data_IF_508796570163
#
_entry.id   IF_508796570163
#
_cell.length_a   1.000
_cell.length_b   1.000
_cell.length_c   1.000
_cell.angle_alpha   90.00
_cell.angle_beta   90.00
_cell.angle_gamma   90.00
#
_symmetry.space_group_name_H-M   'P 1'
#
loop_
_entity.id
_entity.type
_entity.pdbx_description
1 polymer ?
#
# COMPACT_ATOMS: atom_id res chain seq x y z
N UNK A 1 34.04 23.49 18.48
CA UNK A 1 32.92 22.74 19.64
C UNK A 1 31.89 22.62 18.84
N UNK A 2 31.23 21.83 18.41
CA UNK A 2 30.22 22.01 17.62
C UNK A 2 29.00 21.79 18.73
N UNK A 3 28.32 22.53 18.71
CA UNK A 3 27.16 22.28 20.36
C UNK A 3 26.25 20.84 19.73
N UNK A 4 26.40 20.29 20.30
CA UNK A 4 25.79 19.38 20.06
C UNK A 4 24.10 19.36 20.53
N UNK A 5 23.33 19.30 19.88
CA UNK A 5 21.92 19.31 20.14
C UNK A 5 21.35 17.69 20.39
N UNK A 6 20.74 17.73 21.53
CA UNK A 6 20.12 16.51 21.70
C UNK A 6 19.20 16.01 20.72
N UNK A 7 18.94 14.40 20.97
CA UNK A 7 17.91 13.92 20.26
C UNK A 7 16.47 14.51 20.60
N UNK A 8 16.33 14.96 21.90
CA UNK A 8 14.56 15.42 22.19
C UNK A 8 14.78 17.11 21.98
N UNK A 9 15.99 17.73 21.72
CA UNK A 9 15.57 19.31 21.57
C UNK A 9 15.42 18.95 19.45
N UNK A 10 16.10 17.99 19.28
CA UNK A 10 15.75 18.29 18.02
C UNK A 10 14.01 17.59 17.31
N UNK A 11 13.45 16.40 18.99
CA UNK A 11 12.40 16.58 18.17
C UNK A 11 10.73 17.28 18.63
N UNK A 12 10.97 18.53 19.64
CA UNK A 12 10.77 19.46 20.10
C UNK A 12 10.70 20.76 19.23
N UNK A 13 12.11 20.94 18.64
CA UNK A 13 12.26 21.58 17.81
C UNK A 13 11.04 20.97 16.07
N UNK A 14 11.62 19.82 15.65
CA UNK A 14 10.05 19.49 14.81
C UNK A 14 9.11 19.87 15.10
N UNK A 15 8.50 19.68 16.23
CA UNK A 15 7.18 19.76 16.69
C UNK A 15 6.25 21.38 16.43
N UNK A 16 7.57 22.06 16.78
CA UNK A 16 7.26 23.73 16.17
C UNK A 16 7.52 24.10 14.55
N UNK A 17 8.70 23.72 13.85
CA UNK A 17 9.28 24.19 13.32
C UNK A 17 9.25 23.49 11.74
N UNK A 18 8.31 22.52 11.76
CA UNK A 18 7.93 21.85 10.04
C UNK A 18 9.37 22.09 9.33
N UNK A 19 10.59 21.99 9.97
CA UNK A 19 11.67 22.02 9.07
C UNK A 19 12.28 22.90 8.10
N UNK A 20 13.43 23.59 8.67
CA UNK A 20 14.51 24.19 7.72
C UNK A 20 14.92 23.47 6.41
N UNK A 21 15.89 23.75 5.75
CA UNK A 21 16.19 23.47 4.23
C UNK A 21 17.16 22.70 4.19
N UNK A 22 18.07 22.66 5.29
CA UNK A 22 19.28 21.61 5.18
C UNK A 22 18.60 19.89 6.40
N UNK A 23 17.84 19.87 6.78
CA UNK A 23 17.11 18.83 7.66
C UNK A 23 15.58 18.68 7.64
N UNK A 24 15.52 17.54 6.70
CA UNK A 24 13.99 17.56 6.42
C UNK A 24 13.92 16.06 7.35
N UNK A 25 12.83 15.66 8.29
CA UNK A 25 12.24 14.97 9.12
C UNK A 25 10.84 14.99 8.79
N UNK A 26 10.15 13.90 8.83
CA UNK A 26 8.96 13.35 8.80
C UNK A 26 8.24 11.81 9.46
N UNK A 27 7.00 12.42 10.28
CA UNK A 27 6.27 11.85 10.67
C UNK A 27 5.67 11.33 9.88
N UNK A 28 4.97 9.94 9.89
CA UNK A 28 3.73 9.01 9.28
C UNK A 28 3.39 8.16 10.45
N UNK A 29 2.54 7.78 10.07
CA UNK A 29 1.19 6.76 10.57
C UNK A 29 2.29 5.85 11.60
N UNK A 30 3.29 4.97 10.70
CA UNK A 30 4.07 3.92 11.20
C UNK A 30 5.41 4.34 11.50
N UNK A 31 5.78 5.36 10.98
CA UNK A 31 7.30 4.95 10.62
C UNK A 31 7.76 6.53 11.34
N UNK A 32 8.76 7.34 11.29
CA UNK A 32 9.89 8.10 11.79
C UNK A 32 11.15 8.53 10.58
N UNK A 33 11.21 9.31 9.49
CA UNK A 33 12.12 9.41 8.83
C UNK A 33 12.69 10.59 8.72
N UNK A 34 13.81 10.26 8.74
CA UNK A 34 14.97 11.34 8.29
C UNK A 34 15.77 11.44 7.36
N UNK A 35 16.43 12.43 6.34
CA UNK A 35 16.72 12.77 5.04
C UNK A 35 17.68 13.51 5.66
N UNK A 36 19.09 13.05 4.95
CA UNK A 36 20.43 14.29 5.22
C UNK A 36 20.89 14.14 3.82
N UNK A 37 21.45 15.14 3.61
CA UNK A 37 21.83 15.19 2.28
C UNK A 37 23.31 15.72 2.86
N UNK A 38 24.43 14.67 1.83
CA UNK A 38 26.18 14.86 2.45
C UNK A 38 26.61 16.20 1.77
N UNK A 39 27.14 16.83 1.98
CA UNK A 39 28.33 17.73 1.11
C UNK A 39 28.58 17.23 -0.16
N UNK A 40 29.37 16.00 0.23
CA UNK A 40 29.93 14.67 -0.46
C UNK A 40 29.22 13.78 -0.50
N UNK A 41 28.14 12.96 -1.26
CA UNK A 41 27.40 11.50 -1.64
C UNK A 41 26.16 11.42 -2.04
N UNK A 42 25.52 10.46 -2.05
CA UNK A 42 24.04 10.33 -2.02
C UNK A 42 23.52 10.78 -0.62
N UNK A 43 22.31 11.64 -1.54
CA UNK A 43 21.01 11.99 -0.71
C UNK A 43 20.39 10.75 -0.06
N UNK A 44 20.68 11.03 1.36
CA UNK A 44 20.28 9.36 2.49
C UNK A 44 19.40 9.73 3.46
N UNK A 45 18.30 8.55 3.57
CA UNK A 45 17.36 8.85 4.24
C UNK A 45 17.15 7.59 5.34
N UNK A 46 17.43 8.06 6.90
CA UNK A 46 17.09 6.93 8.27
C UNK A 46 15.45 6.94 7.92
N UNK A 47 15.09 5.63 8.73
CA UNK A 47 13.70 5.61 8.72
C UNK A 47 13.77 4.79 9.92
N UNK A 48 12.69 5.25 10.93
CA UNK A 48 12.86 3.85 12.29
C UNK A 48 11.45 3.99 11.96
N UNK A 49 10.65 2.41 12.76
CA UNK A 49 9.93 1.76 13.22
C UNK A 49 8.73 2.65 14.19
N UNK A 50 7.93 3.60 14.17
CA UNK A 50 7.37 4.39 15.25
C UNK A 50 7.01 3.60 16.71
N UNK A 51 7.48 4.17 17.47
CA UNK A 51 7.04 3.54 18.75
C UNK A 51 5.66 3.16 19.25
N UNK A 52 4.90 2.34 19.37
CA UNK A 52 3.46 2.59 20.09
C UNK A 52 2.39 1.85 18.86
N UNK A 53 2.88 2.28 17.82
CA UNK A 53 2.23 2.06 16.54
C UNK A 53 2.49 0.70 15.82
N UNK A 54 3.90 -0.01 16.50
CA UNK A 54 3.96 -1.10 15.46
C UNK A 54 4.15 -2.43 16.25
N UNK A 55 3.62 -3.40 16.84
CA UNK A 55 3.30 -4.52 17.41
C UNK A 55 4.98 -4.77 17.92
N UNK A 56 5.62 -4.37 19.00
CA UNK A 56 6.69 -5.26 19.43
C UNK A 56 7.49 -6.25 19.18
N UNK A 57 6.90 -7.02 19.11
CA UNK A 57 7.18 -8.78 18.87
C UNK A 57 7.09 -8.56 17.34
N UNK A 58 6.66 -7.52 15.80
CA UNK A 58 6.62 -7.66 14.40
C UNK A 58 7.49 -6.77 13.80
N UNK A 59 7.92 -6.33 14.52
CA UNK A 59 9.24 -5.20 14.26
C UNK A 59 10.42 -5.48 13.27
N UNK A 60 11.10 -6.70 14.00
CA UNK A 60 12.63 -7.06 13.43
C UNK A 60 12.05 -8.06 12.21
N UNK A 61 10.55 -8.72 12.37
CA UNK A 61 9.85 -9.37 10.91
C UNK A 61 9.62 -8.36 10.50
N UNK A 62 9.08 -7.75 10.06
CA UNK A 62 8.76 -6.66 9.03
C UNK A 62 10.39 -5.94 8.01
N UNK A 63 10.95 -5.51 9.39
CA UNK A 63 12.33 -4.88 8.70
C UNK A 63 13.01 -6.33 8.19
N UNK A 64 12.98 -7.20 8.19
CA UNK A 64 13.83 -8.56 7.81
C UNK A 64 12.80 -9.08 6.46
N UNK A 65 12.17 -8.91 6.00
CA UNK A 65 10.84 -9.26 5.31
C UNK A 65 11.20 -7.81 4.00
N UNK A 66 11.47 -6.69 4.79
CA UNK A 66 11.58 -5.67 3.29
C UNK A 66 13.38 -5.17 2.70
N UNK A 67 14.09 -5.44 3.61
CA UNK A 67 15.20 -5.80 3.50
C UNK A 67 14.96 -7.17 2.50
N UNK A 68 14.93 -7.93 2.30
CA UNK A 68 14.92 -9.24 1.83
C UNK A 68 14.22 -8.95 0.44
N UNK A 69 13.25 -8.35 0.23
CA UNK A 69 12.65 -7.82 -0.94
C UNK A 69 13.08 -6.79 -1.76
N UNK A 70 14.17 -5.78 -1.25
CA UNK A 70 14.87 -4.86 -2.12
C UNK A 70 15.57 -5.38 -2.71
N UNK A 71 16.46 -6.31 -1.94
CA UNK A 71 17.90 -7.26 -2.32
C UNK A 71 17.21 -8.20 -3.31
N UNK A 72 16.07 -8.66 -3.55
CA UNK A 72 15.18 -9.64 -4.20
C UNK A 72 15.21 -8.66 -5.46
N UNK A 73 14.58 -7.17 -5.26
CA UNK A 73 14.08 -6.76 -6.46
C UNK A 73 15.26 -6.09 -7.69
N UNK A 74 16.51 -5.67 -6.44
CA UNK A 74 17.50 -5.02 -6.91
C UNK A 74 17.99 -6.41 -8.13
N UNK A 75 18.51 -7.31 -7.71
CA UNK A 75 18.52 -8.70 -8.09
C UNK A 75 18.32 -8.92 -9.56
N UNK A 76 16.97 -9.30 -9.06
CA UNK A 76 16.27 -10.11 -10.13
C UNK A 76 15.56 -8.83 -10.83
N UNK A 77 15.44 -7.43 -10.97
CA UNK A 77 14.41 -6.80 -11.86
C UNK A 77 15.58 -5.54 -11.99
N UNK A 78 14.85 -5.09 -13.37
CA UNK A 78 15.30 -3.61 -13.56
C UNK A 78 14.47 -2.65 -13.14
N UNK A 79 13.82 -2.48 -11.92
CA UNK A 79 13.32 -1.69 -11.27
C UNK A 79 14.32 -0.89 -10.06
N UNK A 80 13.99 0.29 -10.83
CA UNK A 80 15.02 1.18 -9.72
C UNK A 80 14.62 1.62 -7.90
N UNK A 81 15.12 0.14 -7.65
CA UNK A 81 15.18 -0.08 -6.02
C UNK A 81 15.89 1.32 -5.49
N UNK A 82 15.55 1.38 -3.88
CA UNK A 82 16.35 2.49 -3.24
C UNK A 82 17.54 1.37 -2.70
N UNK A 83 19.02 2.11 -2.67
CA UNK A 83 20.25 1.54 -2.68
C UNK A 83 20.32 1.07 -1.05
N UNK A 84 19.36 -0.04 -0.40
CA UNK A 84 20.14 -0.04 0.89
C UNK A 84 21.92 -0.15 1.31
N UNK A 85 21.95 1.14 2.24
CA UNK A 85 23.62 1.59 2.59
C UNK A 85 23.93 0.31 4.12
N UNK A 86 23.16 0.10 5.20
CA UNK A 86 23.03 -0.16 6.39
C UNK A 86 21.85 -0.80 6.80
N UNK A 87 21.24 -1.88 7.42
CA UNK A 87 20.40 -2.37 8.37
C UNK A 87 20.39 -3.51 9.46
N UNK A 88 20.07 -3.37 10.53
CA UNK A 88 19.85 -4.29 11.73
C UNK A 88 18.65 -4.32 12.59
N UNK A 89 18.69 -5.51 13.19
CA UNK A 89 17.42 -5.84 14.20
C UNK A 89 17.48 -4.94 15.29
N UNK A 90 16.15 -4.79 16.24
CA UNK A 90 15.78 -4.53 17.17
C UNK A 90 17.29 -4.70 18.78
N UNK A 91 17.83 -6.08 18.33
CA UNK A 91 18.62 -7.20 18.81
C UNK A 91 19.98 -6.52 18.75
N UNK A 92 20.34 -5.87 17.32
CA UNK A 92 21.46 -5.28 17.06
C UNK A 92 21.58 -3.57 17.55
N UNK A 93 20.48 -3.05 17.61
CA UNK A 93 20.50 -1.63 17.90
C UNK A 93 21.36 -1.63 19.14
N UNK A 94 22.14 -0.52 19.27
CA UNK A 94 22.78 -0.22 20.60
C UNK A 94 21.75 0.44 21.20
N UNK A 95 21.65 -0.09 22.38
CA UNK A 95 20.26 0.43 23.27
C UNK A 95 21.17 1.78 24.13
N UNK A 96 20.82 2.96 23.05
CA UNK A 96 21.71 4.10 23.07
C UNK A 96 21.95 4.63 21.82
N UNK A 97 21.80 5.78 20.80
CA UNK A 97 22.48 6.17 20.02
C UNK A 97 23.91 6.54 20.81
N UNK A 98 25.58 6.53 20.04
CA UNK A 98 26.38 7.28 20.50
C UNK A 98 26.51 8.58 20.43
N UNK A 99 26.34 9.37 21.63
CA UNK A 99 26.15 10.83 21.50
C UNK A 99 27.54 11.76 20.66
N UNK A 100 28.55 10.63 20.49
CA UNK A 100 30.19 10.91 20.53
C UNK A 100 30.15 11.19 19.21
N UNK A 101 29.94 10.12 18.51
CA UNK A 101 30.22 9.15 17.07
C UNK A 101 29.31 9.92 16.22
N UNK A 102 27.98 9.46 16.71
CA UNK A 102 26.32 9.65 15.60
C UNK A 102 26.83 8.43 14.38
N UNK A 103 27.00 7.61 14.93
CA UNK A 103 27.35 6.04 14.05
C UNK A 103 25.68 5.46 13.94
N UNK A 104 24.79 5.37 13.61
CA UNK A 104 23.33 4.91 12.82
C UNK A 104 23.77 3.56 12.13
N UNK A 105 23.71 2.86 12.80
CA UNK A 105 23.46 0.82 12.02
C UNK A 105 22.12 0.54 11.45
N UNK A 106 21.15 1.27 11.77
CA UNK A 106 19.41 0.94 11.98
C UNK A 106 18.78 0.46 9.99
N UNK A 107 18.11 -0.16 10.21
CA UNK A 107 17.96 -0.60 9.14
C UNK A 107 16.08 0.31 8.70
N UNK A 108 16.23 0.28 6.88
CA UNK A 108 15.25 0.55 6.31
C UNK A 108 14.21 -0.52 6.85
N UNK A 109 12.59 0.29 7.26
CA UNK A 109 11.51 0.10 6.88
C UNK A 109 10.87 0.41 5.79
N UNK A 110 10.30 0.30 4.51
CA UNK A 110 9.32 0.67 3.55
C UNK A 110 8.26 0.27 3.41
N UNK A 111 7.66 0.53 4.89
CA UNK A 111 6.26 0.44 4.89
C UNK A 111 5.59 1.08 3.90
N UNK A 112 5.95 2.14 3.45
CA UNK A 112 5.42 3.10 2.32
C UNK A 112 6.64 2.90 0.96
N UNK A 113 7.22 2.69 0.73
CA UNK A 113 7.25 2.53 -1.17
C UNK A 113 6.10 1.43 -1.19
N UNK A 114 4.68 2.34 -1.53
CA UNK A 114 3.44 1.06 -2.08
C UNK A 114 4.42 0.97 -3.43
N UNK A 115 5.23 -0.08 -3.42
CA UNK A 115 5.80 -0.93 -4.83
C UNK A 115 4.61 -1.36 -5.74
N UNK A 116 3.77 -1.01 -6.08
CA UNK A 116 3.39 -0.99 -7.16
C UNK A 116 3.69 -0.85 -8.61
N UNK A 117 2.99 -1.33 -9.38
CA UNK A 117 3.68 -0.98 -10.98
C UNK A 117 2.76 0.60 -11.04
N UNK A 118 3.33 1.23 -12.15
CA UNK A 118 3.00 2.79 -11.93
C UNK A 118 1.95 2.43 -12.98
N UNK A 119 1.22 1.76 -13.36
CA UNK A 119 -0.08 1.58 -13.94
C UNK A 119 -0.66 1.52 -12.84
N UNK A 120 -0.72 1.40 -12.05
CA UNK A 120 -1.81 1.71 -10.81
C UNK A 120 -2.25 3.20 -10.37
N UNK A 121 -1.02 4.06 -10.67
CA UNK A 121 -1.67 5.30 -11.08
C UNK A 121 -2.18 5.91 -12.01
N UNK A 122 -2.66 5.13 -13.57
CA UNK A 122 -3.73 5.18 -14.30
C UNK A 122 -4.99 5.06 -13.74
N UNK A 123 -5.24 4.64 -12.38
CA UNK A 123 -6.63 4.45 -12.15
C UNK A 123 -7.42 6.33 -11.84
N UNK A 124 -8.34 6.44 -12.06
CA UNK A 124 -9.05 7.51 -11.28
C UNK A 124 -8.93 7.13 -9.93
N UNK A 125 -8.98 8.55 -8.64
CA UNK A 125 -8.30 7.78 -7.26
C UNK A 125 -9.82 6.96 -6.54
N UNK A 126 -9.60 6.20 -6.11
CA UNK A 126 -10.64 5.72 -5.56
C UNK A 126 -10.98 5.71 -4.17
N UNK A 127 -10.12 6.98 -3.88
CA UNK A 127 -10.73 7.73 -2.59
C UNK A 127 -12.11 8.92 -2.58
N UNK A 128 -12.18 9.37 -3.71
CA UNK A 128 -12.87 10.23 -4.13
C UNK A 128 -14.23 10.44 -3.06
N UNK A 129 -14.86 9.49 -2.42
CA UNK A 129 -15.94 9.38 -2.25
C UNK A 129 -15.71 9.52 -0.27
N UNK A 130 -14.34 8.84 0.14
CA UNK A 130 -13.67 8.71 0.67
C UNK A 130 -14.28 7.24 1.68
N UNK A 131 -14.74 6.30 0.69
CA UNK A 131 -14.78 4.90 1.25
C UNK A 131 -14.84 4.27 0.20
N UNK A 132 -13.90 3.43 0.13
CA UNK A 132 -13.57 2.47 -1.05
C UNK A 132 -14.61 1.29 -1.86
N UNK A 133 -14.69 1.71 -2.64
CA UNK A 133 -15.94 0.71 -3.92
C UNK A 133 -16.06 -0.44 -3.35
N UNK A 134 -15.42 -1.40 -2.57
CA UNK A 134 -15.39 -2.19 -1.84
C UNK A 134 -16.90 -2.19 -1.11
N UNK A 135 -16.91 -1.31 0.00
CA UNK A 135 -18.43 -1.38 0.76
C UNK A 135 -19.67 -1.05 0.17
N UNK A 136 -19.11 -0.47 -0.77
CA UNK A 136 -20.64 -0.59 -1.84
C UNK A 136 -21.23 -1.88 -2.67
N UNK A 137 -20.18 -2.18 -2.83
CA UNK A 137 -20.25 -3.79 -4.68
C UNK A 137 -20.86 -4.50 -3.29
N UNK A 138 -20.41 -4.49 -1.52
CA UNK A 138 -21.03 -5.68 -0.84
C UNK A 138 -22.25 -5.13 -0.63
N UNK A 139 -22.64 -4.32 -0.78
CA UNK A 139 -24.25 -3.68 -0.66
C UNK A 139 -24.88 -4.10 -1.78
N UNK A 140 -24.45 -4.68 -3.02
CA UNK A 140 -24.55 -4.06 -4.42
C UNK A 140 -25.27 -3.27 -4.38
N UNK A 141 -25.07 -2.10 -4.12
CA UNK A 141 -24.92 -0.92 -4.44
C UNK A 141 -23.62 -0.11 -5.79
N UNK A 142 -23.79 -0.43 -6.84
CA UNK A 142 -22.66 -0.47 -7.56
C UNK A 142 -23.04 0.39 -8.13
N UNK A 143 -24.17 0.62 -8.74
CA UNK A 143 -24.69 1.54 -9.64
C UNK A 143 -25.10 3.05 -8.72
N UNK A 144 -25.56 2.69 -7.56
CA UNK A 144 -25.18 3.66 -6.43
C UNK A 144 -23.90 4.20 -6.48
N UNK A 145 -23.34 3.13 -6.46
CA UNK A 145 -21.60 3.92 -6.47
C UNK A 145 -20.95 4.97 -7.47
N UNK A 146 -21.27 4.16 -8.47
CA UNK A 146 -21.10 4.89 -10.05
C UNK A 146 -21.34 6.71 -10.22
N UNK A 147 -23.20 6.64 -9.54
CA UNK A 147 -23.98 7.40 -10.18
C UNK A 147 -23.25 8.94 -8.93
N UNK A 148 -22.58 8.07 -7.80
CA UNK A 148 -21.91 9.27 -7.33
C UNK A 148 -20.30 9.38 -7.15
N UNK A 149 -20.03 8.49 -7.80
CA UNK A 149 -18.34 8.61 -8.13
C UNK A 149 -17.96 9.79 -9.33
N UNK A 150 -18.77 8.77 -10.61
CA UNK A 150 -18.18 9.55 -11.93
C UNK A 150 -18.40 10.88 -11.67
N UNK A 151 -19.37 11.81 -11.11
CA UNK A 151 -19.07 13.23 -11.40
C UNK A 151 -18.46 13.67 -10.99
N UNK A 152 -17.32 13.23 -9.38
CA UNK A 152 -16.27 13.66 -8.41
C UNK A 152 -15.43 13.43 -9.76
N UNK A 153 -15.20 11.99 -9.85
CA UNK A 153 -14.05 11.82 -11.36
C UNK A 153 -13.78 12.85 -11.87
N UNK A 154 -15.27 12.93 -12.90
CA UNK A 154 -14.79 14.04 -13.53
C UNK A 154 -14.25 15.29 -13.28
N UNK A 155 -15.08 15.75 -12.07
CA UNK A 155 -14.36 17.52 -11.08
C UNK A 155 -12.78 16.86 -11.11
N UNK A 156 -12.22 16.08 -10.61
CA UNK A 156 -11.34 15.67 -10.14
C UNK A 156 -10.30 15.73 -11.76
N UNK A 157 -10.63 15.07 -12.94
CA UNK A 157 -10.02 15.18 -13.94
C UNK A 157 -9.53 16.47 -14.83
N UNK A 158 -10.69 17.28 -14.48
CA UNK A 158 -10.82 18.53 -14.96
C UNK A 158 -9.30 19.31 -14.19
N UNK A 159 -9.40 19.25 -12.84
CA UNK A 159 -8.55 19.52 -12.22
C UNK A 159 -7.71 19.26 -12.52
N UNK A 160 -7.16 17.91 -12.71
CA UNK A 160 -6.47 17.54 -13.08
C UNK A 160 -5.65 18.01 -14.83
N UNK A 161 -6.32 17.99 -15.47
CA UNK A 161 -6.01 18.41 -17.05
C UNK A 161 -5.79 20.18 -16.60
N UNK A 162 -6.50 20.70 -15.97
CA UNK A 162 -5.95 22.46 -15.56
C UNK A 162 -4.05 22.09 -15.07
N UNK A 163 -4.38 21.20 -14.17
CA UNK A 163 -2.40 21.30 -13.64
C UNK A 163 -1.62 20.82 -14.61
N UNK A 164 -1.87 19.81 -15.18
CA UNK A 164 -1.19 19.08 -16.23
C UNK A 164 -0.59 20.32 -17.67
N UNK A 165 -1.58 21.14 -17.45
CA UNK A 165 -1.17 22.10 -18.94
C UNK A 165 -0.60 23.09 -18.09
N UNK A 166 -0.75 23.91 -16.85
CA UNK A 166 0.10 24.55 -16.18
C UNK A 166 1.43 23.95 -16.29
N UNK A 167 2.20 22.84 -16.22
CA UNK A 167 3.02 21.82 -15.50
C UNK A 167 3.68 22.27 -17.01
N UNK A 168 3.08 21.91 -18.19
CA UNK A 168 3.53 21.71 -19.70
C UNK A 168 4.36 23.27 -20.04
N UNK A 169 4.76 24.22 -19.59
CA UNK A 169 5.23 25.36 -19.77
C UNK A 169 6.99 25.68 -19.87
N UNK A 170 7.09 24.65 -19.90
CA UNK A 170 8.60 24.41 -19.48
C UNK A 170 9.64 23.37 -19.68
N UNK A 171 9.21 22.16 -20.88
CA UNK A 171 9.87 21.21 -20.41
C UNK A 171 9.68 19.99 -21.50
N UNK A 172 10.61 19.28 -22.38
CA UNK A 172 10.58 18.86 -23.75
C UNK A 172 9.89 17.76 -23.76
N UNK A 173 8.52 17.66 -24.15
CA UNK A 173 7.95 16.57 -24.07
C UNK A 173 7.85 15.18 -24.66
N UNK A 174 7.66 14.63 -23.60
CA UNK A 174 7.99 12.73 -23.47
C UNK A 174 6.54 12.92 -24.36
N UNK A 175 6.55 11.69 -25.07
CA UNK A 175 5.45 11.25 -26.03
C UNK A 175 4.65 10.40 -25.24
N UNK A 176 4.42 10.74 -23.97
CA UNK A 176 3.38 9.68 -22.94
C UNK A 176 1.99 10.89 -22.85
N UNK A 177 1.32 9.71 -22.88
CA UNK A 177 -0.65 10.18 -22.74
C UNK A 177 -0.57 10.74 -21.33
N UNK A 178 -1.21 11.79 -21.23
CA UNK A 178 -1.49 12.81 -19.98
C UNK A 178 -2.21 11.91 -19.04
N UNK A 179 -1.78 12.11 -17.71
CA UNK A 179 -2.05 10.82 -16.80
C UNK A 179 -3.80 10.98 -16.72
N UNK A 180 -4.41 13.08 -16.91
CA UNK A 180 -5.99 12.45 -16.97
C UNK A 180 -6.32 11.89 -18.03
N UNK A 181 -5.75 11.51 -18.99
CA UNK A 181 -6.34 10.94 -20.38
C UNK A 181 -6.38 9.25 -20.19
N UNK A 182 -5.21 8.80 -19.23
CA UNK A 182 -4.96 7.35 -18.88
C UNK A 182 -6.00 7.00 -17.80
N UNK A 183 -6.69 7.69 -16.86
CA UNK A 183 -7.35 7.86 -15.89
C UNK A 183 -8.88 7.51 -16.69
N UNK A 184 -9.33 8.33 -17.24
CA UNK A 184 -10.25 8.07 -18.33
C UNK A 184 -10.60 6.64 -19.06
N UNK A 185 -9.07 6.62 -20.03
CA UNK A 185 -9.32 4.98 -20.31
C UNK A 185 -9.53 4.08 -19.11
N UNK A 186 -8.90 4.05 -18.49
CA UNK A 186 -8.77 2.44 -16.93
C UNK A 186 -10.01 3.01 -16.82
N UNK A 187 -11.24 3.74 -16.44
CA UNK A 187 -12.26 3.66 -16.40
C UNK A 187 -13.35 3.39 -17.25
N UNK A 188 -13.16 3.60 -18.54
CA UNK A 188 -14.30 3.30 -19.50
C UNK A 188 -13.84 1.75 -20.06
N UNK A 189 -12.16 1.14 -20.16
CA UNK A 189 -12.00 0.15 -20.49
C UNK A 189 -11.88 -0.89 -19.28
N UNK A 190 -12.96 -0.21 -17.53
CA UNK A 190 -13.21 -1.32 -17.06
C UNK A 190 -11.87 -2.16 -15.98
N UNK A 191 -10.69 -1.60 -16.66
CA UNK A 191 -8.75 -1.48 -16.14
C UNK A 191 -8.99 -1.20 -14.67
N UNK A 192 -9.67 0.04 -14.43
CA UNK A 192 -9.67 0.61 -12.77
C UNK A 192 -10.66 -1.31 -12.11
N UNK A 193 -11.76 -1.36 -12.46
CA UNK A 193 -11.91 -2.24 -11.40
C UNK A 193 -11.02 -3.41 -11.38
N UNK A 194 -10.75 -3.77 -12.17
CA UNK A 194 -9.25 -4.90 -12.36
C UNK A 194 -8.19 -4.80 -11.41
N UNK A 195 -7.72 -3.52 -11.44
CA UNK A 195 -6.33 -3.09 -10.54
C UNK A 195 -7.02 -2.78 -9.00
N UNK A 196 -8.56 -2.67 -8.69
CA UNK A 196 -8.91 -2.75 -7.48
C UNK A 196 -9.39 -3.90 -7.33
N UNK A 197 -9.56 -5.13 -7.64
CA UNK A 197 -9.50 -6.17 -7.74
C UNK A 197 -7.73 -6.96 -7.20
N UNK A 198 -6.92 -6.58 -8.33
CA UNK A 198 -5.59 -7.20 -7.56
C UNK A 198 -5.30 -6.46 -6.84
N UNK A 199 -5.10 -5.37 -5.86
CA UNK A 199 -4.69 -4.44 -4.78
C UNK A 199 -5.21 -4.96 -3.59
N UNK A 200 -7.09 -5.84 -3.83
CA UNK A 200 -7.34 -5.96 -2.44
C UNK A 200 -7.58 -7.70 -2.70
N UNK A 201 -7.04 -8.53 -2.61
CA UNK A 201 -7.55 -10.06 -3.00
C UNK A 201 -8.43 -10.37 -2.19
N UNK A 202 -8.58 -9.83 -1.30
CA UNK A 202 -10.18 -10.18 -0.42
C UNK A 202 -11.49 -9.81 -0.71
N UNK A 203 -11.25 -8.78 -1.84
CA UNK A 203 -12.65 -8.35 -2.40
C UNK A 203 -12.50 -8.72 -4.05
N UNK A 204 -11.85 -9.78 -4.27
CA UNK A 204 -11.64 -10.30 -5.92
C UNK A 204 -13.00 -10.67 -6.32
N UNK A 205 -13.43 -11.50 -5.67
CA UNK A 205 -15.19 -12.18 -5.83
C UNK A 205 -15.78 -11.34 -5.95
N UNK A 206 -16.11 -10.04 -5.05
CA UNK A 206 -16.84 -9.41 -5.12
C UNK A 206 -16.64 -8.34 -6.24
N UNK A 207 -15.46 -8.24 -6.44
CA UNK A 207 -15.32 -6.66 -7.50
C UNK A 207 -15.64 -7.65 -9.02
N UNK A 208 -15.25 -8.97 -8.63
CA UNK A 208 -15.20 -9.94 -10.11
C UNK A 208 -16.72 -9.84 -10.75
N UNK A 209 -18.02 -10.75 -9.39
CA UNK A 209 -19.31 -10.63 -9.91
C UNK A 209 -19.96 -9.19 -10.08
N UNK A 210 -19.57 -8.20 -9.88
CA UNK A 210 -20.22 -7.04 -9.64
C UNK A 210 -20.01 -5.91 -10.81
N UNK A 211 -18.63 -6.33 -11.06
CA UNK A 211 -17.74 -4.97 -12.49
C UNK A 211 -17.21 -5.62 -13.22
N UNK A 212 -16.39 -6.91 -13.40
CA UNK A 212 -15.53 -7.27 -14.60
C UNK A 212 -15.90 -8.58 -15.09
N UNK A 213 -17.53 -9.29 -14.56
CA UNK A 213 -18.36 -10.36 -15.13
C UNK A 213 -19.31 -9.73 -16.43
N UNK A 214 -18.75 -10.44 -17.50
CA UNK A 214 -19.60 -9.75 -18.51
C UNK A 214 -20.42 -10.51 -19.23
N UNK A 215 -21.39 -11.97 -18.04
CA UNK A 215 -22.39 -12.34 -18.09
C UNK A 215 -21.84 -13.58 -19.50
N UNK A 216 -20.81 -13.50 -20.12
CA UNK A 216 -20.67 -14.16 -21.31
C UNK A 216 -19.53 -15.85 -20.40
N UNK A 217 -19.13 -15.58 -19.80
CA UNK A 217 -17.78 -16.25 -18.84
C UNK A 217 -18.13 -17.14 -17.61
N UNK A 218 -18.69 -18.14 -17.75
CA UNK A 218 -19.02 -19.04 -16.93
C UNK A 218 -18.57 -20.77 -16.52
N UNK A 219 -19.34 -21.07 -15.75
CA UNK A 219 -18.97 -22.46 -15.62
C UNK A 219 -18.99 -23.41 -17.02
N UNK A 220 -19.57 -23.06 -18.33
CA UNK A 220 -19.97 -23.03 -19.38
C UNK A 220 -18.07 -22.63 -20.03
N UNK A 221 -17.37 -22.42 -19.32
CA UNK A 221 -15.88 -21.83 -20.32
C UNK A 221 -14.89 -23.12 -19.51
N UNK A 222 -15.26 -23.93 -18.89
CA UNK A 222 -14.65 -25.09 -17.78
C UNK A 222 -14.62 -26.34 -18.86
N UNK A 223 -13.61 -26.58 -18.98
CA UNK A 223 -13.44 -28.26 -19.26
C UNK A 223 -14.28 -29.10 -18.89
N UNK A 224 -14.75 -29.98 -19.42
CA UNK A 224 -15.38 -31.64 -19.01
C UNK A 224 -15.00 -32.03 -17.62
N UNK A 225 -13.42 -32.54 -17.43
CA UNK A 225 -12.96 -32.61 -16.01
C UNK A 225 -13.32 -31.70 -14.48
N UNK A 226 -13.28 -30.49 -15.28
CA UNK A 226 -13.37 -29.38 -14.04
C UNK A 226 -14.66 -29.15 -13.75
N UNK A 227 -15.34 -29.81 -14.78
CA UNK A 227 -16.90 -29.26 -14.60
C UNK A 227 -17.11 -30.58 -13.52
N UNK A 228 -16.66 -31.64 -13.80
CA UNK A 228 -17.35 -33.15 -13.13
C UNK A 228 -16.66 -32.97 -11.69
N UNK A 229 -16.08 -32.30 -11.37
CA UNK A 229 -14.94 -31.79 -10.51
C UNK A 229 -15.79 -30.68 -9.35
N UNK A 230 -16.85 -29.92 -9.59
CA UNK A 230 -17.40 -29.15 -9.58
C UNK A 230 -18.72 -29.58 -7.83
N UNK A 231 -19.55 -30.10 -8.19
CA UNK A 231 -20.56 -31.06 -7.65
C UNK A 231 -19.65 -31.78 -6.47
N UNK A 232 -18.68 -32.65 -6.67
CA UNK A 232 -18.02 -33.13 -5.55
C UNK A 232 -17.06 -32.31 -4.61
N UNK A 233 -16.90 -31.11 -4.98
CA UNK A 233 -15.99 -29.73 -4.45
C UNK A 233 -16.66 -29.42 -3.59
N UNK A 234 -18.00 -29.11 -4.42
CA UNK A 234 -19.00 -27.82 -3.35
C UNK A 234 -19.85 -29.29 -2.44
N UNK A 235 -19.74 -30.60 -2.32
CA UNK A 235 -20.33 -31.27 -1.26
C UNK A 235 -19.36 -31.44 -0.06
N UNK A 236 -17.78 -31.32 -0.98
CA UNK A 236 -17.39 -31.51 0.44
C UNK A 236 -16.82 -30.13 1.28
N UNK A 237 -17.21 -28.92 0.55
CA UNK A 237 -16.56 -27.89 1.00
C UNK A 237 -17.64 -27.57 2.03
N UNK A 238 -19.48 -28.05 1.61
CA UNK A 238 -20.23 -27.72 2.55
C UNK A 238 -20.26 -29.01 4.09
N UNK A 239 -19.66 -30.01 4.01
CA UNK A 239 -19.31 -30.83 4.89
C UNK A 239 -18.38 -30.42 5.72
N UNK A 240 -17.14 -29.72 5.07
CA UNK A 240 -15.97 -29.29 5.94
C UNK A 240 -16.27 -28.21 6.80
N UNK A 241 -17.50 -27.17 6.26
CA UNK A 241 -18.07 -25.93 6.81
C UNK A 241 -18.66 -26.19 7.76
N UNK A 242 -20.24 -27.36 7.46
CA UNK A 242 -20.60 -28.18 8.35
C UNK A 242 -19.92 -28.55 10.08
N UNK A 243 -18.68 -29.07 9.43
CA UNK A 243 -17.83 -29.64 10.56
C UNK A 243 -16.97 -28.53 11.24
N UNK A 244 -16.66 -27.50 10.37
CA UNK A 244 -16.39 -26.21 11.14
C UNK A 244 -17.37 -25.53 12.25
N UNK A 245 -18.92 -25.44 11.28
CA UNK A 245 -19.49 -25.07 12.47
C UNK A 245 -20.18 -25.56 13.81
N UNK A 246 -20.23 -26.89 13.51
CA UNK A 246 -20.12 -27.39 14.95
C UNK A 246 -18.84 -27.36 15.71
N UNK A 247 -17.68 -27.41 15.80
CA UNK A 247 -16.74 -27.24 16.05
C UNK A 247 -16.70 -25.59 17.00
N UNK A 248 -17.17 -24.86 16.18
CA UNK A 248 -16.97 -23.52 16.74
C UNK A 248 -18.26 -23.21 17.58
N UNK A 249 -19.39 -23.88 17.66
CA UNK A 249 -20.58 -23.67 18.89
C UNK A 249 -19.56 -24.36 19.83
N UNK A 250 -19.20 -25.93 19.86
CA UNK A 250 -18.69 -26.56 20.88
C UNK A 250 -17.48 -25.65 21.42
N UNK A 251 -16.67 -25.17 21.25
CA UNK A 251 -15.71 -24.14 21.71
C UNK A 251 -16.10 -22.53 21.86
N UNK A 252 -17.04 -22.48 21.59
CA UNK A 252 -17.44 -20.94 22.31
C UNK A 252 -19.09 -21.00 22.64
N UNK A 253 -19.36 -22.08 23.09
CA UNK A 253 -20.72 -22.15 23.86
C UNK A 253 -20.70 -20.94 25.16
N UNK A 254 -21.38 -20.15 25.68
CA UNK A 254 -21.02 -19.74 27.30
C UNK A 254 -20.83 -21.26 27.94
N UNK A 255 -20.08 -21.38 28.77
CA UNK A 255 -20.44 -22.57 30.02
C UNK A 255 -21.28 -21.55 30.87
N UNK A 256 -22.39 -22.52 30.89
CA UNK A 256 -23.23 -22.37 31.75
C UNK A 256 -22.81 -22.40 33.21
N UNK A 257 -22.26 -21.14 34.45
CA UNK A 257 -21.73 -21.69 35.33
C UNK A 257 -23.51 -21.76 36.10
N UNK A 258 -23.08 -23.26 36.95
CA UNK A 258 -24.55 -23.19 37.68
C UNK A 258 -24.14 -22.05 39.33
#
# INVERSE_FOLDING_TARGET
>A
MNNIISLKACLDEIEETNGDEEFKAWLSSFNFSLRFKFDEGPDTIIRFPKPGYVATTLRDEKVTIKVRVLEYLSQNTTIPVPRLHSWGLTSESPQQLDPETFRITTVLDFEFTNGMPAQFTYDPPWWLLLSGPEAWLDLGCVQVFRDQYEPRMEQFLRALELAEDESTAGEQQLVQPRLSTRMRDSWESVRFWFDCAARKSFDLDVVYWAALHDGLTGVELLDDDARREIEPFIEKKMEQLNAYKEKCVARFSPQVDE
#
